data_IF_856019092408
#
_entry.id   IF_856019092408
#
_cell.length_a   1.000
_cell.length_b   1.000
_cell.length_c   1.000
_cell.angle_alpha   90.00
_cell.angle_beta   90.00
_cell.angle_gamma   90.00
#
_symmetry.space_group_name_H-M   'P 1'
#
loop_
_entity.id
_entity.type
_entity.pdbx_description
1 polymer ?
#
# COMPACT_ATOMS: atom_id res chain seq x y z
N UNK A 1 -8.15 10.76 -38.26
CA UNK A 1 -7.33 9.91 -37.60
C UNK A 1 -7.76 10.45 -36.07
N UNK A 2 -8.60 9.91 -35.39
CA UNK A 2 -9.58 10.40 -33.98
C UNK A 2 -8.42 9.54 -32.58
N UNK A 3 -7.69 10.65 -32.60
CA UNK A 3 -7.12 10.50 -30.98
C UNK A 3 -8.34 10.20 -30.22
N UNK A 4 -8.17 8.78 -29.81
CA UNK A 4 -9.58 8.14 -28.64
C UNK A 4 -8.92 9.25 -27.49
N UNK A 5 -9.96 10.18 -26.97
CA UNK A 5 -10.17 10.43 -25.70
C UNK A 5 -10.13 9.09 -24.91
N UNK A 6 -8.61 8.71 -24.43
CA UNK A 6 -8.55 7.31 -23.38
C UNK A 6 -9.49 7.98 -22.13
N UNK A 7 -10.52 7.12 -22.11
CA UNK A 7 -11.01 7.39 -20.93
C UNK A 7 -10.13 7.43 -19.18
N UNK A 8 -10.11 8.25 -18.98
CA UNK A 8 -9.67 8.68 -17.36
C UNK A 8 -10.10 7.58 -16.36
N UNK A 9 -9.26 6.35 -16.76
CA UNK A 9 -9.13 5.32 -15.59
C UNK A 9 -9.42 6.03 -14.36
N UNK A 10 -10.53 5.48 -13.04
CA UNK A 10 -10.33 5.89 -11.86
C UNK A 10 -9.40 5.58 -11.16
N UNK A 11 -8.64 6.10 -10.93
CA UNK A 11 -7.29 5.38 -9.68
C UNK A 11 -7.95 4.51 -9.06
N UNK A 12 -6.88 3.19 -8.56
CA UNK A 12 -6.99 2.61 -7.74
C UNK A 12 -5.87 2.61 -6.27
N UNK A 13 -7.12 3.29 -5.67
CA UNK A 13 -6.26 4.12 -3.93
C UNK A 13 -6.86 3.08 -3.22
N UNK A 14 -5.85 1.81 -2.51
CA UNK A 14 -6.47 1.33 -1.25
C UNK A 14 -5.51 1.80 0.08
N UNK A 15 -6.32 1.42 1.28
CA UNK A 15 -5.63 1.62 2.26
C UNK A 15 -5.60 0.36 3.18
N UNK A 16 -4.89 0.69 3.96
CA UNK A 16 -4.46 -0.59 5.08
C UNK A 16 -4.33 0.82 7.17
N UNK A 17 -4.95 0.35 7.58
CA UNK A 17 -5.65 1.67 8.59
C UNK A 17 -6.47 1.00 8.94
N UNK A 18 -6.68 0.83 10.65
CA UNK A 18 -7.56 0.18 11.34
C UNK A 18 -8.65 1.39 12.13
N UNK A 19 -8.05 2.59 12.02
CA UNK A 19 -9.04 3.51 12.55
C UNK A 19 -9.71 4.73 12.07
N UNK A 20 -8.40 5.54 11.09
CA UNK A 20 -9.04 6.39 10.50
C UNK A 20 -9.50 6.22 9.28
N UNK A 21 -10.24 7.03 8.71
CA UNK A 21 -10.84 7.27 7.58
C UNK A 21 -9.95 7.47 6.46
N UNK A 22 -9.90 7.03 5.43
CA UNK A 22 -9.34 7.20 4.36
C UNK A 22 -10.31 8.20 2.74
N UNK A 23 -10.49 9.00 3.11
CA UNK A 23 -11.75 9.15 1.97
C UNK A 23 -11.48 9.00 0.84
N UNK A 24 -10.42 9.14 0.33
CA UNK A 24 -9.61 9.33 -1.27
C UNK A 24 -9.69 7.42 -1.69
N UNK A 25 -9.48 6.70 -0.55
CA UNK A 25 -8.94 5.15 -1.00
C UNK A 25 -10.56 4.58 -1.47
N UNK A 26 -10.30 3.92 -2.74
CA UNK A 26 -11.73 3.23 -2.95
C UNK A 26 -11.72 2.26 -2.62
N UNK A 27 -10.54 1.60 -1.65
CA UNK A 27 -10.91 0.43 -0.49
C UNK A 27 -10.04 0.76 0.73
N UNK A 28 -10.90 -0.17 1.74
CA UNK A 28 -9.88 0.33 2.97
C UNK A 28 -10.15 -1.25 3.70
N UNK A 29 -9.10 -2.05 4.27
CA UNK A 29 -8.59 -3.01 4.98
C UNK A 29 -8.53 -2.33 6.26
N UNK A 30 -8.92 -3.07 7.50
CA UNK A 30 -8.85 -2.70 8.76
C UNK A 30 -8.20 -3.73 9.40
N UNK A 31 -7.50 -4.78 9.02
CA UNK A 31 -6.41 -5.50 9.51
C UNK A 31 -5.01 -5.83 8.81
N UNK A 32 -4.01 -6.27 8.80
CA UNK A 32 -3.10 -6.44 7.96
C UNK A 32 -3.58 -8.32 6.66
N UNK A 33 -4.39 -8.46 7.80
CA UNK A 33 -5.07 -9.82 6.92
C UNK A 33 -5.65 -9.67 5.69
N UNK A 34 -7.09 -8.87 6.19
CA UNK A 34 -7.63 -8.25 5.12
C UNK A 34 -6.85 -7.24 3.69
N UNK A 35 -5.64 -6.69 4.51
CA UNK A 35 -5.04 -6.08 3.25
C UNK A 35 -4.08 -6.81 2.48
N UNK A 36 -3.79 -8.02 3.08
CA UNK A 36 -3.05 -8.46 2.34
C UNK A 36 -4.70 -9.31 1.41
N UNK A 37 -5.31 -9.78 1.48
CA UNK A 37 -6.28 -10.60 0.68
C UNK A 37 -7.06 -9.56 -0.81
N UNK A 38 -6.79 -7.99 0.32
CA UNK A 38 -7.32 -6.82 -0.86
C UNK A 38 -6.07 -6.42 -2.06
N UNK A 39 -4.92 -6.79 -1.44
CA UNK A 39 -3.64 -6.65 -2.57
C UNK A 39 -3.99 -7.33 -3.20
N UNK A 40 -3.83 -8.97 -2.87
CA UNK A 40 -4.19 -10.37 -3.90
C UNK A 40 -5.53 -10.43 -4.45
N UNK A 41 -6.44 -9.65 -4.43
CA UNK A 41 -7.49 -9.26 -5.76
C UNK A 41 -7.10 -7.89 -6.47
N UNK A 42 -6.24 -7.47 -6.18
CA UNK A 42 -5.82 -6.58 -6.94
C UNK A 42 -4.19 -6.83 -7.69
N UNK A 43 -3.29 -8.53 -7.48
CA UNK A 43 -2.69 -8.66 -8.48
C UNK A 43 -2.66 -8.52 -9.55
N UNK A 44 -1.64 -8.03 -10.13
CA UNK A 44 -1.67 -7.67 -11.55
C UNK A 44 -1.99 -6.45 -12.35
N UNK A 45 -2.68 -6.05 -11.45
CA UNK A 45 -3.52 -4.64 -11.77
C UNK A 45 -2.58 -3.47 -11.19
N UNK A 46 -2.73 -2.20 -11.54
CA UNK A 46 -1.98 -0.83 -11.11
C UNK A 46 -2.90 -0.71 -9.97
N UNK A 47 -2.22 -0.38 -9.31
CA UNK A 47 -2.31 0.36 -7.61
C UNK A 47 -1.97 1.78 -7.90
N UNK A 48 -2.90 2.95 -7.51
CA UNK A 48 -1.98 4.62 -7.93
C UNK A 48 -1.42 4.84 -6.78
N UNK A 49 -1.87 4.73 -5.33
CA UNK A 49 -1.73 4.69 -4.37
C UNK A 49 -1.80 3.24 -2.95
N UNK A 50 -0.96 3.30 -2.20
CA UNK A 50 -0.74 2.65 -1.35
C UNK A 50 -1.17 3.02 -0.22
N UNK A 51 -1.64 3.02 0.99
CA UNK A 51 -1.52 4.29 2.12
C UNK A 51 -1.87 2.91 3.10
N UNK A 52 -0.78 2.82 4.40
CA UNK A 52 -0.12 2.30 5.07
C UNK A 52 -0.09 2.40 6.87
N UNK A 53 -0.90 1.95 7.52
CA UNK A 53 -0.46 2.17 9.12
C UNK A 53 0.25 1.55 9.24
N UNK A 54 1.68 1.75 9.66
CA UNK A 54 2.26 0.40 10.69
C UNK A 54 1.64 0.09 11.88
N UNK A 55 0.78 0.85 12.75
CA UNK A 55 0.02 0.62 14.16
C UNK A 55 -0.88 0.14 13.74
N UNK A 56 -1.31 -1.11 13.49
CA UNK A 56 -2.93 -1.69 13.71
C UNK A 56 -3.18 -2.16 14.82
N UNK A 57 -4.34 -2.07 15.00
CA UNK A 57 -4.80 -2.33 16.33
C UNK A 57 -4.31 -3.79 16.90
N UNK A 58 -4.75 -4.17 18.59
CA UNK A 58 -3.61 -5.30 19.02
C UNK A 58 -2.74 -5.83 19.23
N UNK A 59 -2.26 -6.51 18.61
CA UNK A 59 -0.85 -7.33 18.19
C UNK A 59 -1.05 -7.28 16.86
N UNK A 60 -1.94 -6.27 15.91
CA UNK A 60 -1.50 -6.40 15.03
C UNK A 60 -0.20 -5.35 14.41
N UNK A 61 0.37 -5.26 12.95
CA UNK A 61 0.89 -4.47 12.40
C UNK A 61 1.02 -4.34 10.85
N UNK A 62 1.63 -3.40 10.30
CA UNK A 62 1.29 -3.63 8.54
C UNK A 62 2.65 -4.41 8.06
N UNK A 63 3.46 -5.09 9.04
CA UNK A 63 4.78 -5.77 8.45
C UNK A 63 4.21 -7.39 7.79
N UNK A 64 3.17 -7.73 7.82
CA UNK A 64 2.41 -9.35 7.59
C UNK A 64 2.44 -8.61 5.33
N UNK A 65 2.11 -7.53 5.67
CA UNK A 65 1.76 -6.61 4.47
C UNK A 65 2.72 -6.43 3.45
N UNK A 66 4.06 -5.57 4.88
CA UNK A 66 4.83 -5.63 3.69
C UNK A 66 5.72 -6.64 3.47
N UNK A 67 5.97 -7.53 4.06
CA UNK A 67 6.53 -9.05 3.94
C UNK A 67 6.09 -9.76 2.63
N UNK A 68 4.56 -9.43 2.87
CA UNK A 68 4.22 -10.11 1.16
C UNK A 68 4.78 -9.53 0.04
N UNK A 69 4.44 -7.99 0.32
CA UNK A 69 5.41 -7.11 -1.20
C UNK A 69 7.11 -7.44 -1.57
N UNK A 70 7.30 -7.45 -0.46
CA UNK A 70 9.00 -8.03 -0.65
C UNK A 70 9.17 -9.08 -1.22
N UNK A 71 8.32 -10.44 -0.32
CA UNK A 71 8.51 -11.91 -0.96
C UNK A 71 8.19 -11.95 -2.28
N UNK A 72 7.19 -10.62 -2.89
CA UNK A 72 6.57 -10.70 -4.64
C UNK A 72 7.07 -10.14 -5.12
N UNK A 73 8.85 -9.16 -4.69
CA UNK A 73 9.49 -8.29 -5.09
C UNK A 73 10.90 -9.18 -5.37
N UNK A 74 10.91 -9.92 -4.20
CA UNK A 74 12.15 -11.37 -3.89
C UNK A 74 11.63 -11.99 -5.34
N UNK A 75 10.74 -12.59 -5.67
CA UNK A 75 9.99 -13.55 -6.50
C UNK A 75 9.93 -13.17 -8.06
N UNK A 76 10.28 -11.55 -8.45
CA UNK A 76 10.56 -11.25 -9.50
C UNK A 76 8.97 -10.38 -10.25
N UNK A 77 8.04 -10.59 -8.98
CA UNK A 77 7.11 -10.28 -9.29
C UNK A 77 6.07 -9.37 -8.46
N UNK A 78 6.44 -7.75 -8.35
CA UNK A 78 6.53 -7.18 -7.53
C UNK A 78 4.73 -6.82 -8.22
N UNK A 79 4.19 -6.30 -6.86
CA UNK A 79 3.18 -5.69 -7.38
C UNK A 79 3.28 -4.09 -7.93
N UNK A 80 2.41 -4.01 -9.02
CA UNK A 80 2.21 -2.73 -9.83
C UNK A 80 1.52 -1.54 -8.84
N UNK A 81 2.82 -0.73 -7.82
CA UNK A 81 2.42 0.05 -7.15
C UNK A 81 3.32 1.83 -7.48
N UNK A 82 2.48 2.46 -7.67
CA UNK A 82 3.02 4.01 -8.38
C UNK A 82 3.42 4.59 -7.12
N UNK A 83 2.84 4.64 -5.97
CA UNK A 83 3.18 4.92 -4.60
C UNK A 83 2.91 4.66 -3.17
N UNK A 84 3.32 4.59 -2.41
CA UNK A 84 3.12 3.89 -1.38
C UNK A 84 3.71 5.04 0.02
N UNK A 85 2.57 5.44 0.64
CA UNK A 85 2.23 6.38 1.52
C UNK A 85 2.55 5.87 2.94
N UNK A 86 3.03 6.12 3.82
CA UNK A 86 3.60 5.51 5.40
C UNK A 86 3.06 6.15 6.26
N UNK A 87 2.19 6.03 7.04
CA UNK A 87 2.02 6.75 8.66
C UNK A 87 2.31 5.53 9.73
N UNK A 88 2.58 6.63 10.52
CA UNK A 88 2.76 5.65 12.22
C UNK A 88 2.63 6.47 13.17
N UNK A 89 2.12 6.22 14.36
CA UNK A 89 2.66 7.06 15.32
C UNK A 89 3.90 6.62 15.96
N UNK A 90 4.39 5.69 15.43
CA UNK A 90 5.61 5.05 16.07
C UNK A 90 6.63 5.46 14.95
N UNK A 91 7.24 6.42 15.00
CA UNK A 91 8.48 6.94 13.62
C UNK A 91 9.87 5.97 13.42
N UNK A 92 10.09 4.94 14.21
CA UNK A 92 10.78 3.73 13.93
C UNK A 92 10.64 2.78 13.61
N UNK A 93 8.93 2.35 13.67
CA UNK A 93 8.43 1.45 12.74
C UNK A 93 8.22 1.82 11.32
N UNK A 94 8.01 3.12 11.20
CA UNK A 94 7.51 3.62 9.46
C UNK A 94 9.09 3.98 8.67
N UNK A 95 10.10 4.44 9.64
CA UNK A 95 11.39 4.32 9.05
C UNK A 95 11.42 2.73 8.52
N UNK A 96 11.11 1.63 9.29
CA UNK A 96 11.13 0.63 9.20
C UNK A 96 11.17 0.20 8.09
N UNK A 97 9.51 0.57 7.71
CA UNK A 97 8.86 0.19 6.43
C UNK A 97 9.20 0.78 5.38
N UNK A 98 9.72 1.96 5.51
CA UNK A 98 10.09 2.77 4.16
C UNK A 98 11.23 2.27 3.69
N UNK A 99 12.32 1.88 4.68
CA UNK A 99 13.23 1.25 4.61
C UNK A 99 13.52 0.09 3.39
N UNK A 100 12.66 -0.74 4.01
CA UNK A 100 12.59 -2.02 3.72
C UNK A 100 11.81 -2.11 2.17
N UNK A 101 10.91 -1.57 2.59
CA UNK A 101 9.85 -1.32 0.86
C UNK A 101 10.86 -0.39 -0.69
N UNK A 102 12.03 0.44 0.29
CA UNK A 102 12.77 0.96 -1.17
C UNK A 102 13.72 0.05 -1.44
N UNK A 103 14.41 -0.69 -0.66
CA UNK A 103 15.12 -1.84 -0.94
C UNK A 103 14.74 -2.88 -2.22
N UNK A 104 13.41 -3.02 -2.35
CA UNK A 104 12.48 -3.11 -3.39
C UNK A 104 12.49 -2.55 -4.74
N UNK A 105 12.48 -1.09 -4.90
CA UNK A 105 12.68 -0.18 -5.55
C UNK A 105 11.05 0.65 -5.61
N UNK A 106 10.00 0.37 -4.61
CA UNK A 106 9.06 0.64 -4.40
C UNK A 106 9.15 2.40 -4.30
N UNK A 107 8.48 3.06 -4.89
CA UNK A 107 8.49 4.56 -4.63
C UNK A 107 7.82 4.60 -3.31
N UNK A 108 8.10 5.38 -1.86
CA UNK A 108 7.78 5.58 -0.43
C UNK A 108 8.25 6.92 -0.20
N UNK A 109 6.94 7.44 0.56
CA UNK A 109 7.19 8.18 1.03
C UNK A 109 6.48 8.34 2.51
N UNK A 110 6.96 8.99 3.58
CA UNK A 110 6.17 9.14 4.90
C UNK A 110 5.16 10.68 4.34
N UNK A 111 3.92 9.77 5.17
CA UNK A 111 2.94 10.61 5.18
C UNK A 111 2.92 11.27 6.70
N UNK A 112 3.14 12.38 7.43
CA UNK A 112 2.52 12.78 7.92
C UNK A 112 0.77 13.02 8.50
N UNK A 113 0.20 12.76 9.50
CA UNK A 113 -1.51 12.67 9.84
C UNK A 113 -1.40 14.02 10.03
#
# INVERSE_FOLDING_TARGET
MNAGVGEARVPVILGIDDLRPLPRATRVARSSGEGILLLEEHRGRQIDELWLDHDLGGDDSIMPVVTLLEEAAFDGRPFKISMIFVHSANPSGAETVVRVLRRWDYRVRRATA
#
